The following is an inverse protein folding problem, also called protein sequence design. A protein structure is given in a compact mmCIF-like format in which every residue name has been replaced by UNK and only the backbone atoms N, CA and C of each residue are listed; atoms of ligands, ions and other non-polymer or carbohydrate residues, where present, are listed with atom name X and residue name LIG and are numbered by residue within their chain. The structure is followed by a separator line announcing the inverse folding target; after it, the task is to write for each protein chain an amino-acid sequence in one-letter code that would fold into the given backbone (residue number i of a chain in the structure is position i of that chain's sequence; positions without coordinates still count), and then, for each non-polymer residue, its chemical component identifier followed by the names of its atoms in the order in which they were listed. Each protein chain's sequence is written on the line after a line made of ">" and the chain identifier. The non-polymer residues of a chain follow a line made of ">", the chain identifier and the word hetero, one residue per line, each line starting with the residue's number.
data_IF_544741500038
#
_entry.id   IF_544741500038
#
_cell.length_a   1.000
_cell.length_b   1.000
_cell.length_c   1.000
_cell.angle_alpha   90.00
_cell.angle_beta   90.00
_cell.angle_gamma   90.00
#
_symmetry.space_group_name_H-M   'P 1'
#
loop_
_entity.id
_entity.type
_entity.pdbx_description
1 polymer ?
#
# COMPACT_ATOMS: atom_id res chain seq x y z
N UNK A 1 -8.94 0.09 -23.10
CA UNK A 1 -7.64 -0.51 -22.66
C UNK A 1 -7.92 -0.84 -21.45
N UNK A 2 -7.99 -2.72 -21.34
CA UNK A 2 -8.49 -3.58 -20.09
C UNK A 2 -7.06 -3.03 -18.75
N UNK A 3 -5.77 -2.10 -19.11
CA UNK A 3 -5.35 -1.38 -18.30
C UNK A 3 -5.74 -0.19 -17.54
N UNK A 4 -6.69 0.49 -18.39
CA UNK A 4 -7.51 1.71 -18.00
C UNK A 4 -8.63 1.37 -17.03
N UNK A 5 -9.23 0.18 -17.27
CA UNK A 5 -10.44 -0.43 -16.55
C UNK A 5 -9.20 -0.96 -15.29
N UNK A 6 -8.40 -1.41 -15.26
CA UNK A 6 -7.57 -2.03 -13.58
C UNK A 6 -7.02 -0.91 -13.29
N UNK A 7 -6.92 0.26 -13.99
CA UNK A 7 -6.11 1.03 -13.14
C UNK A 7 -7.19 2.42 -12.06
N UNK A 8 -8.32 2.34 -13.09
CA UNK A 8 -9.31 3.17 -12.62
C UNK A 8 -9.88 2.68 -11.48
N UNK A 9 -10.22 0.65 -11.25
CA UNK A 9 -10.55 0.08 -10.04
C UNK A 9 -9.44 0.33 -8.92
N UNK A 10 -8.32 0.21 -8.94
CA UNK A 10 -7.34 0.38 -8.35
C UNK A 10 -6.96 1.80 -7.96
N UNK A 11 -7.70 2.80 -8.50
CA UNK A 11 -7.02 4.22 -8.34
C UNK A 11 -6.95 4.78 -7.05
N UNK A 12 -7.90 4.27 -6.52
CA UNK A 12 -8.36 5.06 -4.47
C UNK A 12 -7.18 4.02 -3.98
N UNK A 13 -6.83 3.09 -4.42
CA UNK A 13 -5.67 2.42 -3.60
C UNK A 13 -4.20 2.82 -3.85
N UNK A 14 -4.13 2.81 -5.11
CA UNK A 14 -2.78 3.49 -5.53
C UNK A 14 -2.58 4.87 -4.56
N UNK A 15 -3.41 6.04 -4.72
CA UNK A 15 -3.79 7.29 -4.42
C UNK A 15 -3.04 7.38 -2.47
N UNK A 16 -3.50 6.53 -1.81
CA UNK A 16 -4.19 6.33 -0.55
C UNK A 16 -2.37 5.63 -0.03
N UNK A 17 -1.98 4.76 -0.80
CA UNK A 17 -0.66 3.84 -0.50
C UNK A 17 0.26 5.27 -0.59
N UNK A 18 -0.09 6.01 -1.75
CA UNK A 18 1.45 7.05 -2.07
C UNK A 18 1.04 7.89 -1.47
N UNK A 19 0.01 8.98 -0.29
CA UNK A 19 -0.63 9.63 0.44
C UNK A 19 -0.12 9.14 1.58
N UNK A 20 0.23 7.78 2.23
CA UNK A 20 0.42 7.49 3.54
C UNK A 20 1.53 6.86 3.71
N UNK A 21 2.47 7.34 2.23
CA UNK A 21 3.88 6.96 2.24
C UNK A 21 5.11 8.16 1.18
N UNK A 22 5.04 9.23 1.97
CA UNK A 22 5.05 10.87 1.51
C UNK A 22 6.21 10.59 0.97
N UNK A 23 7.44 10.35 1.90
CA UNK A 23 8.95 10.03 1.11
C UNK A 23 8.91 9.28 0.23
N UNK A 24 8.06 8.79 -0.54
CA UNK A 24 8.08 7.72 -1.69
C UNK A 24 7.52 8.68 -2.19
N UNK A 25 6.65 9.39 -2.51
CA UNK A 25 6.06 10.14 -3.62
C UNK A 25 7.13 11.01 -4.32
N UNK A 26 8.13 11.62 -4.23
CA UNK A 26 9.32 12.23 -4.62
C UNK A 26 10.02 11.08 -5.41
N UNK A 27 10.75 10.17 -4.77
CA UNK A 27 11.14 9.05 -6.12
C UNK A 27 10.51 8.40 -6.76
N UNK A 28 8.70 8.12 -6.62
CA UNK A 28 8.16 7.78 -7.52
C UNK A 28 7.65 8.72 -8.61
N UNK A 29 7.47 10.11 -8.39
CA UNK A 29 7.76 11.36 -9.57
C UNK A 29 9.18 10.86 -10.41
N UNK A 30 10.03 10.87 -9.94
CA UNK A 30 10.98 11.14 -10.33
C UNK A 30 11.28 9.97 -11.54
N UNK A 31 10.96 8.46 -11.10
CA UNK A 31 10.70 7.58 -11.98
C UNK A 31 9.85 7.69 -13.40
N UNK A 32 8.53 8.24 -12.94
CA UNK A 32 7.50 8.08 -13.59
C UNK A 32 7.91 9.23 -14.79
N UNK A 33 8.62 10.48 -14.48
CA UNK A 33 9.03 11.13 -15.14
C UNK A 33 10.18 11.04 -16.00
N UNK A 34 11.18 10.40 -15.84
CA UNK A 34 12.36 9.58 -16.26
C UNK A 34 11.85 9.01 -17.49
N UNK A 35 10.64 7.91 -17.09
CA UNK A 35 10.39 7.31 -18.26
C UNK A 35 9.33 7.48 -18.99
N UNK A 36 8.81 9.32 -18.79
CA UNK A 36 8.28 9.88 -20.06
C UNK A 36 6.30 9.26 -19.72
N UNK A 37 5.97 8.84 -18.44
CA UNK A 37 4.46 9.05 -17.94
C UNK A 37 4.03 9.94 -17.59
N UNK A 38 4.81 10.89 -17.27
CA UNK A 38 3.96 12.51 -16.64
C UNK A 38 4.64 13.68 -17.55
N UNK A 39 4.31 14.50 -17.42
CA UNK A 39 4.43 15.88 -18.28
C UNK A 39 6.04 16.56 -16.96
N UNK A 40 6.25 17.33 -17.24
CA UNK A 40 7.50 17.68 -16.41
C UNK A 40 6.62 18.87 -15.24
N UNK A 41 5.45 19.74 -16.06
CA UNK A 41 4.74 20.63 -14.96
C UNK A 41 4.25 19.37 -14.42
N UNK A 42 3.73 18.40 -14.00
CA UNK A 42 3.30 17.24 -12.93
C UNK A 42 4.20 16.97 -12.19
N UNK A 43 5.21 16.76 -12.94
CA UNK A 43 7.08 16.21 -11.88
C UNK A 43 7.44 17.28 -10.42
N UNK A 44 7.00 18.52 -11.30
CA UNK A 44 7.71 19.60 -10.64
C UNK A 44 6.46 20.26 -9.36
N UNK A 45 5.95 19.38 -8.83
CA UNK A 45 4.95 19.38 -8.15
C UNK A 45 4.64 20.31 -6.93
N UNK A 46 4.51 21.66 -6.89
CA UNK A 46 4.24 22.44 -5.72
C UNK A 46 3.01 22.33 -4.66
N UNK A 47 2.30 21.03 -4.77
CA UNK A 47 1.21 20.60 -3.80
C UNK A 47 2.12 20.69 -2.42
N UNK A 48 1.16 21.22 -1.35
CA UNK A 48 1.58 21.05 -0.24
C UNK A 48 1.01 19.96 0.73
N UNK A 49 -0.02 19.26 0.38
CA UNK A 49 -0.07 17.33 0.89
C UNK A 49 0.12 16.53 0.08
N UNK A 50 0.73 15.44 0.80
CA UNK A 50 1.11 14.12 -0.18
C UNK A 50 -0.09 13.98 -0.40
N UNK A 51 -1.18 13.84 -0.37
CA UNK A 51 -2.89 13.31 -0.73
C UNK A 51 -2.69 13.73 -2.15
N UNK A 52 -2.88 15.62 -2.20
CA UNK A 52 -2.99 16.04 -3.12
C UNK A 52 -1.89 15.81 -4.38
N UNK A 53 -0.36 15.39 -3.98
CA UNK A 53 0.29 14.65 -4.53
C UNK A 53 0.49 13.65 -5.35
N UNK A 54 -0.15 12.66 -4.61
CA UNK A 54 -0.38 11.47 -5.52
C UNK A 54 -0.98 11.44 -6.59
N UNK A 55 -2.53 12.42 -5.89
CA UNK A 55 -3.72 12.34 -6.75
C UNK A 55 -3.29 12.94 -7.74
N UNK A 56 -2.49 13.87 -7.80
CA UNK A 56 -2.25 14.98 -9.51
C UNK A 56 -1.24 13.88 -10.22
N UNK A 57 -0.58 12.85 -9.34
CA UNK A 57 0.84 12.15 -10.26
C UNK A 57 0.09 10.67 -10.88
N UNK A 58 -0.87 10.60 -9.93
CA UNK A 58 -1.80 9.18 -10.81
C UNK A 58 -2.79 9.56 -11.70
N UNK A 59 -3.49 10.92 -11.49
CA UNK A 59 -4.36 11.21 -12.30
C UNK A 59 -3.91 11.71 -13.94
N UNK A 60 -2.58 11.87 -13.69
CA UNK A 60 -1.66 12.14 -14.64
C UNK A 60 -1.18 10.97 -15.63
N UNK A 61 -0.63 9.97 -14.72
CA UNK A 61 -0.57 8.84 -15.24
C UNK A 61 -1.79 7.89 -16.38
N UNK A 62 -3.09 7.75 -15.91
CA UNK A 62 -4.69 7.61 -15.56
C UNK A 62 -4.68 8.41 -17.38
N UNK A 63 -4.54 9.56 -17.36
CA UNK A 63 -4.50 10.32 -18.30
C UNK A 63 -3.72 9.88 -19.59
N UNK A 64 -2.62 9.77 -19.33
CA UNK A 64 -1.98 9.00 -19.91
C UNK A 64 -1.89 7.72 -20.72
N UNK A 65 -2.14 7.09 -19.89
CA UNK A 65 -3.12 5.42 -20.17
C UNK A 65 -4.50 5.64 -21.23
N UNK A 66 -5.09 6.17 -20.31
CA UNK A 66 -6.07 6.79 -21.99
C UNK A 66 -6.17 7.29 -23.20
N UNK A 67 -5.07 8.22 -23.17
CA UNK A 67 -4.92 8.67 -24.25
C UNK A 67 -3.42 8.26 -25.25
N UNK A 68 -2.88 7.00 -24.67
CA UNK A 68 -1.63 6.68 -25.30
C UNK A 68 -2.57 5.53 -26.43
N UNK A 69 -1.10 5.99 -27.47
CA UNK A 69 -1.31 4.39 -28.67
C UNK A 69 -1.53 3.22 -28.21
N UNK A 70 -0.39 2.62 -27.37
CA UNK A 70 0.16 1.93 -26.59
C UNK A 70 -0.18 1.99 -25.07
N UNK A 71 -1.30 1.49 -24.50
CA UNK A 71 -1.50 1.99 -22.87
C UNK A 71 -0.74 0.65 -22.10
N UNK A 72 -0.44 -0.44 -22.83
CA UNK A 72 0.60 -1.64 -22.10
C UNK A 72 1.52 -0.91 -21.69
N UNK A 73 2.54 -0.58 -22.76
CA UNK A 73 3.55 0.01 -22.52
C UNK A 73 3.72 1.19 -21.22
N UNK A 74 2.78 2.10 -21.10
CA UNK A 74 2.67 3.12 -20.25
C UNK A 74 2.13 2.57 -19.12
N UNK A 75 1.39 1.33 -19.03
CA UNK A 75 1.01 0.29 -17.62
C UNK A 75 1.95 -0.32 -17.27
N UNK A 76 2.58 -0.80 -18.03
CA UNK A 76 4.09 -1.55 -17.27
C UNK A 76 5.03 -0.48 -17.00
N UNK A 77 5.22 0.90 -17.28
CA UNK A 77 5.99 2.12 -16.39
C UNK A 77 5.84 2.64 -15.32
N UNK A 78 4.23 2.42 -15.21
CA UNK A 78 3.65 2.43 -13.66
C UNK A 78 4.19 1.65 -13.27
N UNK A 79 3.97 0.08 -13.06
CA UNK A 79 3.97 -1.06 -12.15
C UNK A 79 5.87 -0.86 -12.19
N UNK A 80 6.62 -1.23 -13.02
CA UNK A 80 8.34 -0.74 -13.37
C UNK A 80 8.19 0.28 -11.90
N UNK A 81 7.75 1.25 -11.90
CA UNK A 81 7.65 2.47 -11.38
C UNK A 81 7.48 2.41 -9.17
N UNK A 82 6.22 1.59 -9.86
CA UNK A 82 6.11 1.32 -8.13
C UNK A 82 7.18 0.10 -7.50
N UNK A 83 7.50 -0.79 -8.47
CA UNK A 83 8.79 -1.84 -7.96
C UNK A 83 10.32 -0.77 -7.62
N UNK A 84 10.59 -0.28 -8.21
CA UNK A 84 11.78 0.76 -7.96
C UNK A 84 11.50 1.66 -6.68
N UNK A 85 10.26 1.87 -6.44
CA UNK A 85 9.96 2.17 -5.40
C UNK A 85 9.26 1.55 -3.94
N UNK A 86 9.63 0.51 -3.68
CA UNK A 86 9.56 -0.45 -3.02
C UNK A 86 7.74 -1.00 -2.64
N UNK A 87 7.45 -0.20 -3.64
CA UNK A 87 5.59 -0.53 -3.85
C UNK A 87 5.38 -2.00 -3.86
N UNK A 88 5.98 -2.92 -4.19
CA UNK A 88 5.80 -4.14 -4.79
C UNK A 88 4.41 -4.78 -4.86
N UNK A 89 4.09 -4.80 -3.39
CA UNK A 89 2.33 -5.77 -3.64
C UNK A 89 1.43 -5.00 -4.40
N UNK A 90 1.70 -3.67 -4.57
CA UNK A 90 0.97 -2.72 -5.49
C UNK A 90 0.97 -3.27 -6.66
N UNK A 91 2.27 -2.85 -6.94
CA UNK A 91 2.82 -3.77 -8.28
C UNK A 91 1.86 -4.91 -8.85
N UNK A 92 2.15 -5.42 -8.20
CA UNK A 92 1.87 -7.74 -8.29
C UNK A 92 0.39 -7.24 -8.13
N UNK A 93 -0.55 -6.57 -7.72
CA UNK A 93 -1.75 -6.51 -7.32
C UNK A 93 -1.96 -5.86 -8.85
N UNK A 94 -1.46 -5.10 -9.45
CA UNK A 94 -1.84 -4.50 -10.32
C UNK A 94 -1.65 -5.22 -11.63
N UNK A 95 -0.56 -5.78 -12.11
CA UNK A 95 -0.44 -7.29 -12.48
C UNK A 95 -0.99 -8.47 -12.84
N UNK A 96 -1.51 -8.66 -11.60
CA UNK A 96 -2.65 -9.68 -11.72
C UNK A 96 -3.85 -9.81 -11.83
N UNK A 97 -3.95 -8.26 -11.75
CA UNK A 97 -5.53 -7.49 -12.47
C UNK A 97 -5.32 -7.91 -13.62
N UNK A 98 -4.17 -7.60 -14.60
CA UNK A 98 -4.35 -7.77 -15.90
C UNK A 98 -4.45 -9.47 -16.22
N UNK A 99 -3.38 -10.32 -15.46
CA UNK A 99 -3.16 -11.24 -16.34
C UNK A 99 -5.00 -12.48 -15.51
N UNK A 100 -5.90 -12.10 -14.71
CA UNK A 100 -7.21 -12.44 -14.30
C UNK A 100 -8.26 -12.95 -15.29
N UNK A 101 -8.32 -12.03 -16.69
CA UNK A 101 -8.93 -12.56 -17.72
C UNK A 101 -9.23 -13.90 -18.83
N UNK A 102 -7.62 -14.70 -18.24
CA UNK A 102 -7.43 -15.92 -18.38
C UNK A 102 -7.49 -16.35 -17.55
N UNK A 103 -8.26 -18.02 -17.79
CA UNK A 103 -8.00 -19.13 -16.50
C UNK A 103 -7.29 -20.13 -17.31
N UNK A 104 -6.24 -20.08 -16.14
CA UNK A 104 -5.41 -20.92 -15.83
C UNK A 104 -4.33 -21.83 -16.57
N UNK A 105 -2.99 -21.64 -15.87
CA UNK A 105 -1.98 -22.58 -16.19
C UNK A 105 -0.53 -21.86 -15.37
N UNK A 106 0.44 -23.01 -15.32
CA UNK A 106 0.91 -22.81 -13.76
C UNK A 106 2.28 -22.29 -13.36
N UNK A 107 2.03 -21.76 -12.29
CA UNK A 107 3.27 -21.15 -11.50
C UNK A 107 4.34 -22.47 -11.64
N UNK A 108 5.66 -22.26 -13.01
CA UNK A 108 6.79 -22.65 -13.03
C UNK A 108 7.98 -21.51 -13.39
N UNK A 109 9.08 -21.12 -13.29
CA UNK A 109 9.48 -21.55 -12.08
C UNK A 109 10.62 -20.60 -11.33
N UNK A 110 11.14 -20.85 -10.33
CA UNK A 110 12.06 -20.68 -9.20
C UNK A 110 12.35 -18.98 -8.96
N UNK A 111 11.47 -18.75 -7.67
CA UNK A 111 12.41 -18.01 -6.68
C UNK A 111 12.43 -18.80 -5.48
N UNK A 112 13.30 -19.68 -4.81
CA UNK A 112 13.51 -20.43 -3.75
C UNK A 112 13.50 -19.44 -2.88
N UNK A 113 12.04 -19.37 -2.42
CA UNK A 113 11.94 -18.71 -0.82
C UNK A 113 10.72 -19.15 -0.12
N UNK A 114 11.11 -20.09 0.68
CA UNK A 114 10.08 -20.69 1.57
C UNK A 114 8.93 -19.73 1.37
N UNK A 115 7.82 -19.92 1.58
CA UNK A 115 6.45 -18.70 1.16
C UNK A 115 6.72 -18.34 2.55
N UNK A 116 6.70 -17.10 3.33
CA UNK A 116 6.50 -16.62 4.40
C UNK A 116 5.04 -16.13 4.65
N UNK A 117 4.70 -17.12 5.31
CA UNK A 117 2.78 -17.51 5.75
C UNK A 117 2.99 -16.44 6.80
N UNK A 118 2.28 -15.29 6.58
CA UNK A 118 1.89 -14.18 7.28
C UNK A 118 0.68 -15.25 7.93
N UNK A 119 0.55 -14.87 9.23
CA UNK A 119 -0.46 -16.47 10.18
C UNK A 119 -0.60 -14.83 10.99
N UNK A 120 -2.21 -14.58 10.71
CA UNK A 120 -2.94 -13.31 11.19
C UNK A 120 -3.54 -14.21 12.15
N UNK A 121 -3.73 -13.57 13.60
CA UNK A 121 -4.70 -14.64 14.71
C UNK A 121 -5.98 -13.83 14.22
N UNK A 122 -6.54 -15.55 14.46
CA UNK A 122 -8.30 -15.13 14.27
C UNK A 122 -8.88 -14.65 15.26
N UNK A 123 -10.13 -13.82 14.83
CA UNK A 123 -11.01 -12.88 15.50
C UNK A 123 -10.99 -12.82 17.16
N UNK A 124 -11.64 -14.57 17.19
CA UNK A 124 -11.62 -15.08 18.33
C UNK A 124 -10.43 -15.15 19.65
N UNK A 125 -9.40 -15.28 18.87
CA UNK A 125 -7.71 -14.93 19.47
C UNK A 125 -7.74 -13.74 20.25
N UNK A 126 -8.09 -12.69 18.85
CA UNK A 126 -7.54 -11.65 19.38
C UNK A 126 -8.82 -10.78 20.54
N UNK A 127 -10.06 -11.85 20.51
CA UNK A 127 -11.11 -11.28 21.62
C UNK A 127 -10.17 -11.64 23.14
N UNK A 128 -10.10 -12.76 22.85
CA UNK A 128 -9.52 -13.56 23.98
C UNK A 128 -8.01 -12.93 24.56
N UNK A 129 -7.31 -12.23 24.00
CA UNK A 129 -6.16 -11.53 24.37
C UNK A 129 -6.36 -10.34 24.49
N UNK A 130 -7.77 -9.57 24.49
CA UNK A 130 -8.04 -8.18 24.82
C UNK A 130 -8.67 -8.92 26.22
N UNK A 131 -9.48 -9.58 26.39
CA UNK A 131 -10.02 -10.13 27.49
C UNK A 131 -9.13 -10.48 28.68
N UNK A 132 -7.86 -11.10 28.08
CA UNK A 132 -6.84 -11.64 29.15
C UNK A 132 -6.15 -10.00 29.41
N UNK A 133 -6.08 -9.47 28.99
CA UNK A 133 -5.29 -8.04 29.43
C UNK A 133 -5.87 -7.07 30.13
N UNK A 134 -7.01 -7.05 30.16
CA UNK A 134 -8.20 -6.60 30.69
C UNK A 134 -8.27 -7.01 32.17
N UNK A 135 -7.90 -8.29 32.10
CA UNK A 135 -7.74 -9.27 33.97
C UNK A 135 -7.02 -8.49 34.49
N UNK A 136 -5.65 -8.73 33.28
CA UNK A 136 -4.24 -8.59 33.99
C UNK A 136 -4.08 -6.96 34.57
N UNK A 137 -4.78 -5.89 33.96
CA UNK A 137 -4.86 -4.80 34.31
C UNK A 137 -5.80 -4.60 35.57
N UNK A 138 -6.42 -4.52 35.68
CA UNK A 138 -7.55 -5.37 36.70
C UNK A 138 -7.06 -5.59 37.72
N UNK A 139 -5.68 -6.70 37.84
CA UNK A 139 -5.31 -7.17 39.08
C UNK A 139 -4.16 -6.07 39.14
N UNK A 140 -3.34 -5.73 38.86
CA UNK A 140 -2.27 -4.03 38.01
C UNK A 140 -3.17 -3.24 39.31
N UNK A 141 -4.37 -2.60 38.91
CA UNK A 141 -4.70 -2.02 39.26
C UNK A 141 -5.34 -1.74 41.16
N UNK A 142 -5.61 -3.04 41.14
CA UNK A 142 -6.58 -3.68 42.76
C UNK A 142 -4.98 -3.41 43.38
N UNK A 143 -3.91 -4.18 42.94
CA UNK A 143 -2.46 -4.10 43.50
C UNK A 143 -1.79 -2.75 43.91
N UNK A 144 -1.93 -1.95 43.28
CA UNK A 144 -1.52 -0.84 43.06
C UNK A 144 -2.22 0.32 44.18
N UNK A 145 -3.32 -0.11 44.29
CA UNK A 145 -4.58 0.43 45.06
C UNK A 145 -4.24 -0.42 46.55
N UNK A 146 -4.03 -1.63 46.77
CA UNK A 146 -3.54 -2.08 48.20
C UNK A 146 -2.68 -1.17 48.57
N UNK A 147 -1.49 -1.22 47.55
CA UNK A 147 -0.19 -1.03 48.28
C UNK A 147 -0.24 0.38 48.24
N UNK A 148 -1.08 1.70 48.30
CA UNK A 148 -0.74 2.79 48.34
C UNK A 148 -2.26 3.06 49.47
N UNK A 149 -3.31 2.19 49.81
CA UNK A 149 -3.64 2.10 51.46
C UNK A 149 -3.04 1.87 52.52
N UNK A 150 -2.06 0.89 52.11
CA UNK A 150 -0.91 0.47 53.19
C UNK A 150 -0.10 1.46 53.99
N UNK A 151 0.60 2.19 52.16
CA UNK A 151 0.94 3.17 52.58
C UNK A 151 0.75 4.50 53.50
N UNK A 152 -0.73 4.75 52.78
CA UNK A 152 -1.28 5.94 54.18
C UNK A 152 -1.57 5.64 55.04
N UNK A 153 -1.83 4.18 55.42
CA UNK A 153 -1.76 3.82 56.80
C UNK A 153 -0.94 3.31 57.67
N UNK A 154 0.25 3.52 57.37
CA UNK A 154 1.49 3.59 58.50
C UNK A 154 2.08 5.33 58.40
#
# INVERSE_FOLDING_TARGET
>A
APEYIILKDHLADVIDLLAGNAPVITQFSNHLFSSGLIPKEVHLNQKRSPLDRATQLINSVFSTIGAHSDPSSVFRGLVTSLEKVGLTDMAMKLQQSLGVKTHIRPLKAAISQSPTVIQFSSKDEVAQNIDSLYDQFSDLVTDLRNRFEELVSE
#
